data_IF_127212565824
#
_entry.id   IF_127212565824
#
_cell.length_a   1.000
_cell.length_b   1.000
_cell.length_c   1.000
_cell.angle_alpha   90.00
_cell.angle_beta   90.00
_cell.angle_gamma   90.00
#
_symmetry.space_group_name_H-M   'P 1'
#
loop_
_entity.id
_entity.type
_entity.pdbx_description
1 polymer ?
#
# COMPACT_ATOMS: atom_id res chain seq x y z
N UNK A 1 -10.73 1.25 1.32
CA UNK A 1 -9.72 1.52 2.41
C UNK A 1 -7.91 1.27 2.23
N UNK A 2 -7.79 2.41 1.91
CA UNK A 2 -6.22 2.37 1.60
C UNK A 2 -5.56 1.82 2.79
N UNK A 3 -5.57 0.45 3.25
CA UNK A 3 -4.61 0.01 4.09
C UNK A 3 -3.29 -0.14 4.06
N UNK A 4 -2.51 -0.16 4.97
CA UNK A 4 -0.83 0.00 4.49
C UNK A 4 -1.02 -1.10 4.22
N UNK A 5 -0.09 -1.32 2.68
CA UNK A 5 0.00 -2.65 1.73
C UNK A 5 1.35 -3.46 2.97
N UNK A 6 0.89 -4.36 2.59
CA UNK A 6 1.89 -5.46 3.42
C UNK A 6 3.02 -5.48 1.97
N UNK A 7 2.97 -5.31 0.72
CA UNK A 7 4.43 -4.65 -0.08
C UNK A 7 5.33 -3.60 0.51
N UNK A 8 4.43 -3.10 0.83
CA UNK A 8 4.98 -1.33 1.57
C UNK A 8 5.47 -1.66 2.63
N UNK A 9 5.24 -2.68 3.74
CA UNK A 9 5.86 -3.16 5.19
C UNK A 9 7.27 -3.76 3.92
N UNK A 10 6.95 -4.87 3.13
CA UNK A 10 7.97 -5.54 3.05
C UNK A 10 9.37 -4.96 2.34
N UNK A 11 9.36 -3.90 1.49
CA UNK A 11 9.70 -3.22 0.66
C UNK A 11 10.54 -2.22 1.86
N UNK A 12 10.00 -1.58 2.73
CA UNK A 12 10.49 -0.32 3.44
C UNK A 12 11.35 -0.93 4.55
N UNK A 13 10.81 -2.19 5.64
CA UNK A 13 12.07 -2.61 5.85
C UNK A 13 13.01 -3.75 5.08
N UNK A 14 12.50 -3.79 4.32
CA UNK A 14 14.04 -5.16 3.21
C UNK A 14 14.94 -4.12 3.00
N UNK A 15 14.49 -3.07 2.56
CA UNK A 15 15.55 -2.01 2.18
C UNK A 15 16.60 -1.77 3.12
N UNK A 16 16.15 -1.31 4.01
CA UNK A 16 16.48 -0.87 5.65
C UNK A 16 17.58 -1.85 6.17
N UNK A 17 17.19 -3.01 5.78
CA UNK A 17 17.88 -4.80 5.73
C UNK A 17 18.95 -4.96 4.94
N UNK A 18 18.89 -4.86 3.87
CA UNK A 18 19.78 -4.62 2.72
C UNK A 18 21.03 -3.91 2.40
N UNK A 19 20.18 -2.47 3.14
CA UNK A 19 21.85 -1.52 3.50
C UNK A 19 22.26 -1.53 4.48
N UNK A 20 22.11 -2.62 5.85
CA UNK A 20 22.62 -2.89 6.91
C UNK A 20 22.30 -1.78 8.25
N UNK A 21 21.15 -0.94 7.82
CA UNK A 21 20.47 -0.21 8.41
C UNK A 21 19.48 -0.63 10.19
N UNK A 22 19.39 -1.92 9.77
CA UNK A 22 18.53 -2.78 10.87
C UNK A 22 19.47 -4.09 10.96
N UNK A 23 18.80 -4.66 12.13
CA UNK A 23 19.02 -6.01 12.35
C UNK A 23 17.87 -7.38 11.45
N UNK A 24 18.06 -7.98 10.95
CA UNK A 24 16.97 -9.01 10.38
C UNK A 24 15.89 -9.60 11.49
N UNK A 25 16.40 -9.72 12.83
CA UNK A 25 15.10 -9.51 13.59
C UNK A 25 13.99 -8.32 13.69
N UNK A 26 14.73 -7.42 13.55
CA UNK A 26 13.83 -5.93 13.52
C UNK A 26 13.06 -6.06 12.03
N UNK A 27 13.96 -6.12 11.17
CA UNK A 27 12.53 -5.84 9.85
C UNK A 27 12.22 -7.07 9.75
N UNK A 28 11.94 -8.44 10.26
CA UNK A 28 11.50 -9.27 10.05
C UNK A 28 9.78 -8.94 10.94
N UNK A 29 10.14 -8.62 12.04
CA UNK A 29 9.12 -8.37 12.86
C UNK A 29 8.34 -7.05 12.64
N UNK A 30 8.59 -6.11 12.05
CA UNK A 30 8.51 -5.00 11.49
C UNK A 30 7.33 -5.53 10.17
N UNK A 31 7.88 -6.43 9.15
CA UNK A 31 7.65 -6.55 7.78
C UNK A 31 6.07 -7.20 8.01
N UNK A 32 6.10 -8.39 9.71
CA UNK A 32 5.38 -8.87 10.01
C UNK A 32 4.18 -8.08 10.50
N UNK A 33 4.67 -7.41 11.28
CA UNK A 33 3.44 -6.30 11.69
C UNK A 33 2.51 -7.28 12.86
N UNK A 34 1.05 -6.74 12.22
CA UNK A 34 0.14 -7.55 13.08
C UNK A 34 -0.05 -8.87 12.36
N UNK A 35 0.24 -9.55 11.73
CA UNK A 35 0.09 -10.88 11.19
C UNK A 35 1.16 -11.68 11.86
N UNK A 36 0.86 -13.12 12.20
CA UNK A 36 1.08 -13.97 12.54
C UNK A 36 2.53 -14.38 12.21
N UNK A 37 2.89 -14.33 10.87
CA UNK A 37 3.62 -15.23 9.72
C UNK A 37 3.86 -14.70 8.47
N UNK A 38 4.68 -15.00 7.86
CA UNK A 38 5.28 -14.27 6.60
C UNK A 38 5.93 -15.41 6.10
N UNK A 39 6.00 -15.87 5.16
CA UNK A 39 6.34 -16.76 4.40
C UNK A 39 7.25 -16.49 2.67
N UNK A 40 7.94 -17.02 2.36
CA UNK A 40 8.28 -17.09 1.03
C UNK A 40 9.04 -18.12 0.58
N UNK A 41 7.92 -18.58 -0.87
CA UNK A 41 7.84 -19.66 -1.60
C UNK A 41 8.12 -19.46 -3.14
N UNK A 42 8.95 -20.46 -3.80
CA UNK A 42 9.43 -20.59 -5.07
C UNK A 42 10.66 -19.27 -5.14
N UNK A 43 11.59 -19.11 -4.16
CA UNK A 43 12.74 -18.73 -4.42
C UNK A 43 13.95 -19.30 -5.25
N UNK A 44 14.39 -19.00 -5.58
CA UNK A 44 15.54 -20.05 -6.53
C UNK A 44 16.22 -20.87 -5.58
N UNK A 45 16.45 -21.89 -6.04
CA UNK A 45 17.57 -23.36 -4.87
C UNK A 45 16.60 -23.45 -3.78
N UNK A 46 15.35 -23.37 -3.26
CA UNK A 46 14.45 -23.62 -2.64
C UNK A 46 13.63 -24.35 -3.03
N UNK A 47 13.30 -25.45 -2.15
CA UNK A 47 11.93 -26.65 -2.84
C UNK A 47 11.13 -26.26 -1.71
N UNK A 48 11.27 -25.80 -0.90
CA UNK A 48 9.79 -25.77 0.24
C UNK A 48 9.69 -23.88 0.62
N UNK A 49 8.16 -23.65 1.25
CA UNK A 49 8.24 -21.93 2.08
C UNK A 49 9.61 -22.00 2.85
N UNK A 50 9.82 -20.81 2.93
CA UNK A 50 11.26 -20.86 3.85
C UNK A 50 10.66 -19.14 4.56
N UNK A 51 11.00 -19.17 6.24
CA UNK A 51 10.67 -18.24 6.51
C UNK A 51 11.23 -16.31 6.93
N UNK A 52 10.41 -15.82 6.65
CA UNK A 52 10.81 -14.08 5.76
C UNK A 52 12.39 -13.67 6.23
N UNK A 53 12.92 -14.17 7.58
CA UNK A 53 14.39 -13.81 7.39
C UNK A 53 15.34 -15.01 6.81
N UNK A 54 14.95 -15.97 6.54
CA UNK A 54 15.82 -16.57 5.60
C UNK A 54 15.99 -16.17 4.07
N UNK A 55 14.70 -15.84 4.15
CA UNK A 55 14.00 -15.62 2.63
C UNK A 55 14.86 -14.15 1.96
N UNK A 56 14.65 -13.34 3.08
CA UNK A 56 14.98 -11.79 2.71
C UNK A 56 16.88 -12.31 2.82
N UNK A 57 17.46 -13.38 3.75
CA UNK A 57 18.67 -13.22 3.49
C UNK A 57 19.34 -14.13 2.32
N UNK A 58 18.31 -14.87 1.38
CA UNK A 58 17.96 -15.28 0.24
C UNK A 58 18.81 -14.47 -1.28
N UNK A 59 17.64 -13.18 -0.75
CA UNK A 59 17.56 -11.98 -1.83
C UNK A 59 18.52 -11.60 -1.94
N UNK A 60 19.16 -11.35 -0.55
CA UNK A 60 20.41 -10.64 -0.81
C UNK A 60 21.79 -11.52 -1.34
N UNK A 61 22.05 -12.62 -1.29
CA UNK A 61 22.68 -13.75 -1.73
C UNK A 61 22.63 -13.90 -3.18
N UNK A 62 21.01 -13.41 -3.73
CA UNK A 62 20.61 -13.60 -4.90
C UNK A 62 21.13 -12.09 -5.83
N UNK A 63 21.81 -11.57 -5.12
CA UNK A 63 22.21 -10.42 -5.65
C UNK A 63 21.17 -9.13 -5.57
N UNK A 64 20.10 -8.86 -4.75
CA UNK A 64 18.88 -7.50 -4.18
C UNK A 64 19.67 -7.14 -4.20
N UNK A 65 19.11 -5.82 -4.55
CA UNK A 65 20.07 -4.34 -4.47
C UNK A 65 18.88 -3.13 -3.55
N UNK A 66 17.35 -3.50 -4.28
CA UNK A 66 16.29 -3.28 -3.48
C UNK A 66 15.11 -3.49 -3.80
N UNK A 67 14.06 -3.13 -3.73
CA UNK A 67 12.46 -3.76 -3.06
C UNK A 67 11.82 -2.36 -3.49
N UNK A 68 11.32 -2.62 -4.83
CA UNK A 68 10.22 -1.62 -5.12
C UNK A 68 9.19 -2.09 -5.07
N UNK A 69 7.83 -1.11 -4.76
CA UNK A 69 6.39 -1.25 -4.51
C UNK A 69 5.66 -1.50 -5.73
N UNK A 70 4.87 -2.11 -5.96
CA UNK A 70 3.60 -2.34 -7.32
C UNK A 70 2.20 -2.32 -6.29
N UNK A 71 1.59 -1.46 -6.31
CA UNK A 71 0.17 -1.15 -6.08
C UNK A 71 -1.07 -1.12 -7.55
N UNK A 72 -0.62 -2.18 -7.98
CA UNK A 72 -1.96 -2.28 -9.46
C UNK A 72 -3.39 -2.18 -9.24
N UNK A 73 -4.52 -1.73 -10.18
CA UNK A 73 -5.35 -1.60 -10.08
C UNK A 73 -5.95 -1.75 -11.32
N UNK A 74 -7.32 -2.42 -11.74
CA UNK A 74 -8.14 -2.39 -13.28
C UNK A 74 -7.60 -1.32 -13.48
N UNK A 75 -6.96 -0.96 -14.77
CA UNK A 75 -6.52 0.00 -15.48
C UNK A 75 -4.94 0.83 -15.17
N UNK A 76 -4.35 0.25 -14.23
CA UNK A 76 -3.70 1.13 -14.08
C UNK A 76 -2.63 0.25 -13.32
N UNK A 77 -1.18 0.18 -13.96
CA UNK A 77 -0.30 -0.67 -13.47
C UNK A 77 0.35 -0.94 -12.23
N UNK A 78 0.97 0.77 -12.47
CA UNK A 78 1.21 0.66 -11.22
C UNK A 78 2.56 0.32 -10.11
N UNK A 79 3.48 0.07 -11.20
CA UNK A 79 4.68 -0.29 -11.10
C UNK A 79 4.91 -2.00 -11.54
N UNK A 80 4.03 -2.36 -11.99
CA UNK A 80 3.86 -3.95 -12.58
C UNK A 80 4.87 -3.40 -13.92
N UNK A 81 5.74 -4.00 -14.49
CA UNK A 81 7.15 -4.44 -15.55
C UNK A 81 6.87 -5.90 -16.64
N UNK A 82 5.87 -6.99 -16.24
CA UNK A 82 5.43 -7.90 -16.50
C UNK A 82 6.44 -9.16 -15.83
N UNK A 83 6.53 -10.71 -16.38
CA UNK A 83 6.03 -11.26 -16.97
C UNK A 83 4.32 -11.04 -16.51
N UNK A 84 3.18 -11.40 -18.06
CA UNK A 84 2.26 -11.28 -17.52
C UNK A 84 1.36 -12.02 -16.33
N UNK A 85 1.88 -13.73 -16.08
CA UNK A 85 1.88 -14.17 -15.43
C UNK A 85 2.06 -13.65 -13.52
N UNK A 86 2.96 -12.92 -13.37
CA UNK A 86 3.49 -12.21 -11.97
C UNK A 86 2.69 -10.97 -12.58
N UNK A 87 2.19 -10.44 -13.51
CA UNK A 87 1.37 -9.09 -13.54
C UNK A 87 -0.57 -9.56 -13.25
N UNK A 88 -0.80 -10.91 -13.85
CA UNK A 88 -1.84 -11.37 -13.21
C UNK A 88 -2.51 -11.54 -11.86
N UNK A 89 -1.66 -12.23 -11.68
CA UNK A 89 -1.09 -12.13 -9.97
C UNK A 89 -1.34 -11.06 -8.79
N UNK A 90 -0.14 -10.17 -9.35
CA UNK A 90 0.10 -9.13 -8.76
C UNK A 90 -1.40 -8.13 -8.75
N UNK A 91 -2.30 -8.25 -9.93
CA UNK A 91 -3.42 -7.51 -10.27
C UNK A 91 -4.52 -8.02 -9.29
N UNK A 92 -4.23 -9.64 -8.81
CA UNK A 92 -5.78 -10.19 -8.39
C UNK A 92 -5.01 -9.92 -6.14
N UNK A 93 -3.52 -9.86 -6.31
CA UNK A 93 -3.69 -9.05 -5.12
C UNK A 93 -3.70 -7.92 -4.89
N UNK A 94 -4.02 -7.46 -5.65
CA UNK A 94 -3.75 -5.52 -5.21
C UNK A 94 -2.25 -5.26 -4.91
N UNK A 95 -1.13 -6.04 -5.04
CA UNK A 95 0.28 -5.48 -4.17
C UNK A 95 1.15 -6.60 -4.83
N UNK A 96 2.40 -6.42 -4.74
CA UNK A 96 3.41 -6.68 -5.27
C UNK A 96 4.82 -6.08 -4.84
N UNK A 97 5.84 -6.60 -4.80
CA UNK A 97 7.10 -6.57 -4.28
C UNK A 97 7.75 -6.26 -5.38
N UNK A 98 8.63 -5.70 -6.43
CA UNK A 98 10.00 -6.45 -7.10
C UNK A 98 10.75 -5.78 -6.69
N UNK A 99 11.74 -7.21 -6.43
CA UNK A 99 13.28 -7.15 -5.99
C UNK A 99 14.26 -6.91 -7.51
N UNK A 100 14.73 -5.37 -7.23
CA UNK A 100 15.47 -5.06 -7.98
C UNK A 100 17.12 -5.58 -8.12
N UNK A 101 17.86 -6.27 -8.83
CA UNK A 101 19.65 -6.14 -9.04
C UNK A 101 19.84 -7.28 -10.08
N UNK A 102 20.51 -8.42 -9.79
CA UNK A 102 21.09 -8.90 -10.63
C UNK A 102 20.18 -10.20 -11.03
N UNK A 103 19.41 -10.25 -10.72
CA UNK A 103 18.28 -11.39 -10.76
C UNK A 103 16.81 -11.17 -10.55
N UNK A 104 16.08 -9.98 -11.23
CA UNK A 104 14.95 -9.43 -10.98
C UNK A 104 13.74 -10.32 -10.74
N UNK A 105 13.42 -10.67 -9.20
CA UNK A 105 12.05 -11.32 -8.60
C UNK A 105 11.49 -10.50 -8.65
N UNK A 106 9.47 -10.87 -8.52
CA UNK A 106 8.30 -10.34 -8.04
C UNK A 106 8.20 -11.40 -7.18
N UNK A 107 7.50 -10.65 -6.00
CA UNK A 107 7.10 -11.42 -4.57
C UNK A 107 5.49 -10.98 -4.65
N UNK A 108 4.43 -11.91 -4.54
CA UNK A 108 3.40 -11.46 -4.91
C UNK A 108 2.59 -12.18 -3.30
N UNK A 109 1.84 -11.46 -2.43
CA UNK A 109 1.39 -11.99 -1.62
C UNK A 109 0.21 -12.79 -2.09
N UNK A 110 -0.10 -13.67 -0.60
CA UNK A 110 -1.33 -14.43 -0.67
C UNK A 110 -1.77 -14.47 0.65
N UNK A 111 -2.66 -14.37 0.96
CA UNK A 111 -2.93 -14.47 2.67
C UNK A 111 -4.01 -15.14 3.13
N UNK A 112 -3.75 -15.96 4.21
CA UNK A 112 -4.61 -17.11 4.99
C UNK A 112 -4.86 -16.14 6.25
N UNK A 113 -6.27 -15.89 6.26
CA UNK A 113 -6.91 -15.89 7.44
C UNK A 113 -8.00 -17.14 7.83
N UNK A 114 -7.75 -17.44 9.16
CA UNK A 114 -8.44 -18.27 10.19
C UNK A 114 -8.55 -17.71 11.31
N UNK A 115 -9.45 -18.35 12.31
CA UNK A 115 -10.06 -17.77 13.53
C UNK A 115 -11.24 -17.56 13.43
N UNK A 116 -11.88 -17.28 14.57
CA UNK A 116 -13.55 -16.95 15.13
C UNK A 116 -13.09 -15.40 14.71
N UNK A 117 -14.41 -14.46 14.39
CA UNK A 117 -14.38 -12.83 14.38
C UNK A 117 -13.58 -12.26 15.79
N UNK A 118 -12.70 -11.20 15.98
CA UNK A 118 -11.94 -10.65 16.81
C UNK A 118 -10.86 -11.68 17.68
N UNK A 119 -10.71 -12.67 16.68
CA UNK A 119 -9.30 -13.61 17.25
C UNK A 119 -8.48 -14.31 16.26
N UNK A 120 -8.40 -13.34 14.72
CA UNK A 120 -8.02 -13.41 13.32
C UNK A 120 -6.70 -14.03 13.53
N UNK A 121 -6.11 -15.08 12.91
CA UNK A 121 -4.80 -15.48 12.48
C UNK A 121 -4.44 -15.26 11.31
N UNK A 122 -3.47 -14.41 10.75
CA UNK A 122 -3.14 -14.00 9.46
C UNK A 122 -2.01 -14.67 9.57
N UNK A 123 -2.04 -15.55 8.27
CA UNK A 123 -0.88 -15.85 7.54
C UNK A 123 -0.38 -15.25 6.09
N UNK A 124 0.60 -15.07 5.72
CA UNK A 124 0.48 -14.00 4.35
C UNK A 124 2.46 -15.65 4.16
N UNK A 125 2.01 -15.83 2.44
CA UNK A 125 2.83 -16.15 1.42
C UNK A 125 3.24 -15.93 0.73
N UNK A 126 4.34 -15.40 0.41
CA UNK A 126 4.98 -14.37 -0.51
C UNK A 126 5.26 -15.53 -1.98
N UNK A 127 4.88 -15.30 -2.80
CA UNK A 127 4.88 -16.57 -4.30
C UNK A 127 6.14 -15.65 -4.83
N UNK A 128 7.30 -15.93 -4.80
CA UNK A 128 8.64 -15.56 -5.52
C UNK A 128 8.66 -15.79 -7.21
N UNK A 129 8.48 -15.26 -8.04
CA UNK A 129 8.22 -15.53 -9.74
C UNK A 129 9.32 -14.53 -10.41
N UNK A 130 10.11 -14.97 -11.24
CA UNK A 130 10.78 -14.39 -11.91
C UNK A 130 10.31 -13.18 -12.83
N UNK A 131 10.42 -11.66 -13.09
CA UNK A 131 9.92 -10.73 -13.26
C UNK A 131 11.22 -10.06 -14.19
N UNK A 132 11.10 -8.83 -15.16
CA UNK A 132 11.90 -8.62 -16.16
C UNK A 132 12.34 -6.93 -15.40
N UNK A 133 13.00 -6.84 -16.06
CA UNK A 133 14.24 -5.67 -15.21
C UNK A 133 13.81 -4.75 -16.38
N UNK A 134 12.85 -4.00 -16.01
CA UNK A 134 12.29 -2.87 -16.56
C UNK A 134 11.59 -1.77 -15.63
N UNK A 135 11.88 -0.52 -15.91
CA UNK A 135 11.67 0.92 -15.22
C UNK A 135 9.93 0.82 -14.71
N UNK A 136 9.29 1.03 -13.46
CA UNK A 136 8.10 1.07 -13.19
C UNK A 136 7.21 1.63 -13.97
N UNK A 137 6.04 0.70 -14.34
CA UNK A 137 5.26 1.54 -15.06
C UNK A 137 4.16 2.45 -14.06
N UNK A 138 4.35 3.72 -14.88
CA UNK A 138 2.91 4.55 -14.50
C UNK A 138 3.03 5.12 -12.80
N UNK A 139 4.56 4.99 -12.39
CA UNK A 139 5.21 5.45 -11.39
C UNK A 139 5.67 6.92 -11.40
N UNK A 140 4.50 7.87 -10.45
CA UNK A 140 5.68 9.14 -10.98
C UNK A 140 7.17 9.59 -9.80
N UNK A 141 7.71 10.26 -10.51
CA UNK A 141 8.38 10.60 -9.25
C UNK A 141 8.13 11.26 -7.66
N UNK A 142 8.74 11.03 -6.68
CA UNK A 142 8.44 11.86 -5.64
C UNK A 142 7.95 13.16 -5.51
N UNK A 143 8.45 14.02 -6.13
CA UNK A 143 8.05 15.01 -6.57
C UNK A 143 6.88 15.91 -7.36
N UNK A 144 6.59 14.81 -8.73
CA UNK A 144 5.17 14.44 -8.96
C UNK A 144 4.05 14.59 -8.01
N UNK A 145 4.32 13.08 -7.54
CA UNK A 145 3.35 12.73 -6.95
C UNK A 145 2.68 13.26 -6.12
N UNK A 146 3.88 14.41 -4.92
CA UNK A 146 3.82 15.36 -4.54
C UNK A 146 3.22 16.50 -4.51
N UNK A 147 3.04 16.98 -5.49
CA UNK A 147 2.32 17.92 -6.74
C UNK A 147 0.81 17.63 -7.05
N UNK A 148 0.83 16.21 -7.68
CA UNK A 148 -0.13 15.82 -7.97
C UNK A 148 -1.36 15.60 -7.40
N UNK A 149 -0.67 15.06 -5.78
CA UNK A 149 -1.62 14.98 -4.54
C UNK A 149 -2.44 16.25 -4.17
N UNK A 150 -1.63 17.40 -4.29
CA UNK A 150 -2.01 18.54 -3.72
C UNK A 150 -2.64 19.29 -4.19
N UNK A 151 -2.96 19.24 -5.66
CA UNK A 151 -3.45 19.52 -6.82
C UNK A 151 -5.23 18.65 -6.83
N UNK A 152 -4.80 17.67 -7.11
CA UNK A 152 -6.16 16.65 -6.99
C UNK A 152 -6.80 16.93 -5.50
N UNK A 153 -6.10 17.13 -4.31
CA UNK A 153 -6.98 17.06 -2.90
C UNK A 153 -7.83 18.96 -3.26
N UNK A 154 -7.43 19.21 -3.76
CA UNK A 154 -7.83 21.00 -3.80
C UNK A 154 -9.40 21.13 -4.95
N UNK A 155 -9.17 20.21 -5.93
CA UNK A 155 -10.32 20.19 -7.16
C UNK A 155 -11.67 19.36 -6.55
N UNK A 156 -10.99 18.07 -5.37
CA UNK A 156 -11.84 17.20 -4.91
C UNK A 156 -12.60 18.29 -3.80
N UNK A 157 -11.91 19.38 -3.02
CA UNK A 157 -12.68 20.05 -2.24
C UNK A 157 -13.39 20.74 -2.89
N UNK A 158 -12.73 21.46 -3.60
CA UNK A 158 -13.73 22.55 -4.77
C UNK A 158 -15.14 22.16 -5.10
N UNK A 159 -15.30 20.55 -5.87
CA UNK A 159 -15.79 19.73 -5.96
C UNK A 159 -17.07 19.21 -5.01
N UNK A 160 -16.87 19.09 -3.80
CA UNK A 160 -17.58 18.38 -2.40
C UNK A 160 -18.16 20.06 -2.42
N UNK A 161 -17.44 20.93 -2.61
CA UNK A 161 -18.42 22.17 -1.62
C UNK A 161 -19.14 22.30 -2.48
N UNK A 162 -19.19 22.87 -4.04
CA UNK A 162 -20.00 22.79 -5.27
C UNK A 162 -21.60 21.69 -5.05
N UNK A 163 -20.94 20.69 -4.78
CA UNK A 163 -22.54 19.27 -4.37
C UNK A 163 -23.19 19.70 -3.46
N UNK A 164 -23.16 20.30 -2.62
CA UNK A 164 -23.36 21.08 -1.02
C UNK A 164 -23.54 19.69 -0.92
N UNK A 165 -22.34 18.61 -0.46
CA UNK A 165 -22.22 17.29 0.23
C UNK A 165 -22.74 17.54 1.42
N UNK A 166 -23.94 17.38 1.86
CA UNK A 166 -24.21 17.71 4.08
C UNK A 166 -22.70 17.12 4.68
N UNK A 167 -22.41 17.81 5.71
CA UNK A 167 -21.77 17.44 6.24
C UNK A 167 -21.08 16.12 6.88
N UNK A 168 -20.62 15.19 7.13
CA UNK A 168 -19.92 13.97 7.96
C UNK A 168 -20.73 13.69 8.92
N UNK A 169 -21.67 12.73 9.02
CA UNK A 169 -22.36 12.20 10.47
C UNK A 169 -21.51 11.69 10.86
N UNK A 170 -22.10 11.90 12.52
CA UNK A 170 -21.63 11.25 13.78
C UNK A 170 -20.40 9.91 13.25
N UNK A 171 -20.47 9.03 12.71
CA UNK A 171 -20.01 7.69 11.86
C UNK A 171 -18.51 8.37 11.52
N UNK A 172 -18.20 9.60 10.32
CA UNK A 172 -17.13 9.78 10.09
C UNK A 172 -15.91 10.66 11.17
N UNK A 173 -17.01 11.60 12.19
CA UNK A 173 -16.37 12.23 12.90
C UNK A 173 -15.56 10.91 13.42
N UNK A 174 -16.51 10.02 14.20
CA UNK A 174 -15.44 8.62 14.82
C UNK A 174 -14.76 7.95 14.27
N UNK A 175 -14.87 7.43 13.01
CA UNK A 175 -13.75 7.20 12.00
C UNK A 175 -12.57 8.21 11.86
N UNK A 176 -12.82 9.08 11.72
CA UNK A 176 -11.70 10.15 11.50
C UNK A 176 -10.80 10.02 12.87
N UNK A 177 -11.66 10.40 14.03
CA UNK A 177 -11.08 10.19 15.15
C UNK A 177 -10.77 8.62 15.69
N UNK A 178 -10.59 7.66 15.71
CA UNK A 178 -9.90 6.77 15.26
C UNK A 178 -8.80 6.70 14.43
N UNK A 179 -8.63 7.20 13.24
CA UNK A 179 -7.55 7.27 12.37
C UNK A 179 -6.50 8.16 13.23
N UNK A 180 -6.75 9.32 13.96
CA UNK A 180 -6.25 10.59 14.36
C UNK A 180 -4.89 9.56 15.79
N UNK A 181 -6.46 8.41 16.33
CA UNK A 181 -5.85 7.93 17.56
C UNK A 181 -4.39 6.79 17.17
N UNK A 182 -4.90 6.60 15.38
CA UNK A 182 -3.87 4.99 15.23
C UNK A 182 -2.40 6.27 14.78
N UNK A 183 -2.76 7.08 14.46
CA UNK A 183 -1.51 8.08 13.80
C UNK A 183 -0.61 8.28 14.83
N UNK A 184 -1.25 8.45 15.75
CA UNK A 184 -0.77 9.70 17.09
C UNK A 184 0.34 8.25 17.87
N UNK A 185 0.29 7.27 18.14
CA UNK A 185 0.53 6.18 18.08
C UNK A 185 2.42 5.45 17.77
N UNK A 186 2.71 6.68 17.47
CA UNK A 186 3.93 6.79 16.88
C UNK A 186 4.64 5.84 15.95
N UNK A 187 4.25 5.00 15.17
CA UNK A 187 4.36 4.45 14.07
C UNK A 187 5.33 4.57 12.95
N UNK A 188 6.63 4.35 13.03
CA UNK A 188 7.55 4.97 12.05
C UNK A 188 6.75 4.48 10.76
N UNK A 189 6.24 5.25 10.08
CA UNK A 189 5.83 4.82 8.87
C UNK A 189 6.86 4.57 7.60
N UNK A 190 7.78 4.99 7.51
CA UNK A 190 8.72 4.36 6.72
C UNK A 190 10.18 4.00 7.54
N UNK A 191 11.09 2.75 7.01
CA UNK A 191 12.05 2.86 7.76
C UNK A 191 13.84 3.57 7.31
N UNK A 192 14.19 3.53 8.29
CA UNK A 192 15.74 4.34 8.40
C UNK A 192 16.13 4.56 6.99
N UNK A 193 16.37 5.46 6.40
CA UNK A 193 17.31 5.46 4.94
C UNK A 193 16.44 5.92 4.04
N UNK A 194 15.11 6.17 4.25
CA UNK A 194 14.06 7.14 3.10
C UNK A 194 14.70 8.53 3.53
N UNK A 195 14.20 9.40 2.25
CA UNK A 195 14.26 10.89 2.75
C UNK A 195 13.12 11.28 3.04
N UNK A 196 13.32 12.26 4.11
CA UNK A 196 12.45 12.89 4.77
C UNK A 196 10.86 13.27 4.01
N UNK A 197 11.07 13.87 2.80
CA UNK A 197 10.02 13.82 1.74
C UNK A 197 9.16 12.58 1.57
N UNK A 198 9.58 11.74 1.58
CA UNK A 198 8.86 10.70 1.15
C UNK A 198 7.85 10.04 2.57
N UNK A 199 8.28 9.97 3.64
CA UNK A 199 7.99 10.35 4.78
C UNK A 199 6.40 10.99 4.91
N UNK A 200 6.44 12.16 4.50
CA UNK A 200 5.69 13.52 4.57
C UNK A 200 4.41 12.85 3.20
N UNK A 201 5.25 12.39 2.39
CA UNK A 201 4.10 12.41 0.94
C UNK A 201 2.85 11.02 1.58
N UNK A 202 3.85 9.99 2.14
CA UNK A 202 3.25 8.73 2.70
C UNK A 202 2.13 8.80 3.48
N UNK A 203 2.63 9.75 4.28
CA UNK A 203 1.47 10.05 5.46
C UNK A 203 -0.06 10.88 4.74
N UNK A 204 0.49 12.06 3.68
CA UNK A 204 -0.22 12.72 3.02
C UNK A 204 -1.37 12.07 2.23
N UNK A 205 -0.96 11.00 1.64
CA UNK A 205 -1.79 9.86 0.74
C UNK A 205 -2.27 8.75 1.73
N UNK A 206 -1.71 8.39 2.57
CA UNK A 206 -2.70 7.53 3.70
C UNK A 206 -3.99 8.51 4.44
N UNK A 207 -3.66 9.82 5.09
CA UNK A 207 -5.05 10.58 5.15
C UNK A 207 -5.54 10.85 4.41
N UNK A 208 -5.18 11.27 2.72
CA UNK A 208 -6.49 10.93 1.92
C UNK A 208 -7.39 9.72 2.06
N UNK A 209 -6.85 8.68 1.75
CA UNK A 209 -7.14 7.46 1.18
C UNK A 209 -8.34 6.96 2.77
N UNK A 210 -7.70 7.21 4.10
CA UNK A 210 -8.70 7.25 5.00
C UNK A 210 -10.04 7.99 4.59
N UNK A 211 -9.59 9.29 4.01
CA UNK A 211 -10.89 10.25 4.29
C UNK A 211 -11.92 9.75 3.21
N UNK A 212 -11.58 9.43 2.03
CA UNK A 212 -11.76 8.98 1.16
C UNK A 212 -12.79 7.48 1.61
N UNK A 213 -12.48 6.52 2.09
CA UNK A 213 -12.97 5.63 2.92
C UNK A 213 -13.82 6.43 3.83
N UNK A 214 -14.12 7.06 4.55
CA UNK A 214 -15.15 7.64 5.33
C UNK A 214 -15.87 8.10 4.35
N UNK A 215 -15.86 8.68 3.80
CA UNK A 215 -16.61 9.55 2.69
C UNK A 215 -17.36 8.19 1.63
N UNK A 216 -17.15 7.01 1.65
CA UNK A 216 -17.32 5.93 1.05
C UNK A 216 -18.75 5.27 1.82
N UNK A 217 -18.29 5.57 3.09
CA UNK A 217 -18.93 5.06 4.44
C UNK A 217 -18.94 3.47 4.29
N UNK A 218 -19.77 2.88 5.43
CA UNK A 218 -19.46 1.17 5.47
C UNK A 218 -20.10 0.98 4.20
N UNK A 219 -19.15 -0.61 3.48
CA UNK A 219 -20.17 -1.00 2.35
C UNK A 219 -20.73 -1.91 2.80
N UNK A 220 -21.19 -2.21 4.09
CA UNK A 220 -21.73 -3.45 4.62
C UNK A 220 -22.71 -3.02 5.33
N UNK A 221 -23.29 -1.64 5.41
CA UNK A 221 -24.46 -1.19 5.87
C UNK A 221 -25.75 -2.03 4.78
N UNK A 222 -26.09 -2.70 4.29
CA UNK A 222 -26.89 -3.09 3.73
C UNK A 222 -27.90 -4.00 4.55
N UNK A 223 -28.42 -3.40 5.50
CA UNK A 223 -29.34 -3.84 6.62
C UNK A 223 -30.05 -3.08 7.56
N UNK A 224 -31.45 -2.71 7.04
CA UNK A 224 -32.15 -2.58 8.00
C UNK A 224 -32.58 -1.19 7.89
N UNK A 225 -33.33 -0.31 6.91
CA UNK A 225 -33.87 0.57 6.45
C UNK A 225 -34.76 1.41 7.56
N UNK A 226 -34.17 1.80 8.89
CA UNK A 226 -34.67 2.80 10.10
C UNK A 226 -34.49 3.57 11.02
N UNK A 227 -33.25 4.33 10.44
CA UNK A 227 -33.38 5.40 11.56
C UNK A 227 -33.26 6.62 10.27
N UNK A 228 -34.14 7.38 11.15
CA UNK A 228 -34.91 8.62 10.15
C UNK A 228 -33.54 10.21 10.57
N UNK A 229 -32.57 10.40 9.12
CA UNK A 229 -32.11 10.96 9.29
C UNK A 229 -30.76 11.18 8.01
N UNK A 230 -31.30 11.48 6.53
CA UNK A 230 -30.69 11.60 5.60
C UNK A 230 -30.48 10.77 4.32
N UNK A 231 -31.40 10.67 4.08
CA UNK A 231 -31.34 9.58 2.94
C UNK A 231 -30.35 10.42 1.67
N UNK A 232 -29.34 10.57 1.71
CA UNK A 232 -28.37 10.64 0.17
C UNK A 232 -28.91 9.63 -0.57
N UNK A 233 -29.56 10.74 -1.59
CA UNK A 233 -30.01 9.94 -2.63
C UNK A 233 -28.88 8.90 -3.35
N UNK A 234 -29.38 7.84 -4.34
CA UNK A 234 -28.37 7.17 -4.64
C UNK A 234 -27.67 8.10 -5.85
N UNK A 235 -28.26 8.74 -6.41
CA UNK A 235 -27.39 9.89 -7.25
C UNK A 235 -26.34 10.70 -7.08
N UNK A 236 -26.56 11.09 -5.25
CA UNK A 236 -25.64 12.03 -4.99
C UNK A 236 -24.38 11.09 -3.97
N UNK A 237 -24.57 9.80 -3.87
CA UNK A 237 -23.56 8.33 -3.50
C UNK A 237 -22.99 8.48 -4.90
N UNK A 238 -23.00 8.18 -6.28
CA UNK A 238 -22.85 8.01 -7.57
C UNK A 238 -21.86 9.38 -7.81
N UNK A 239 -22.72 10.27 -7.67
CA UNK A 239 -22.10 11.60 -7.69
C UNK A 239 -20.61 12.21 -7.19
N UNK A 240 -20.91 11.83 -5.69
CA UNK A 240 -19.27 11.50 -4.75
C UNK A 240 -18.26 10.83 -5.00
N UNK A 241 -18.97 9.46 -5.17
CA UNK A 241 -18.26 8.33 -5.87
C UNK A 241 -17.29 8.64 -7.02
N UNK A 242 -17.82 9.29 -8.00
CA UNK A 242 -17.20 9.79 -9.16
C UNK A 242 -16.14 10.67 -8.65
N UNK A 243 -16.58 11.94 -7.88
CA UNK A 243 -15.91 12.73 -7.21
C UNK A 243 -14.41 12.75 -6.72
N UNK A 244 -14.36 11.47 -6.18
CA UNK A 244 -13.63 10.97 -5.26
C UNK A 244 -12.31 10.37 -5.96
N UNK A 245 -12.75 9.36 -7.43
CA UNK A 245 -12.05 8.62 -7.83
C UNK A 245 -10.63 8.95 -8.53
N UNK A 246 -11.00 9.93 -9.14
CA UNK A 246 -9.25 10.69 -8.94
C UNK A 246 -8.30 11.11 -8.23
N UNK A 247 -8.92 11.53 -6.64
CA UNK A 247 -8.15 11.71 -5.65
C UNK A 247 -7.81 10.17 -5.25
N UNK A 248 -8.44 9.06 -5.07
CA UNK A 248 -8.07 7.41 -4.68
C UNK A 248 -7.31 7.35 -5.82
N UNK A 249 -6.96 7.37 -6.97
CA UNK A 249 -5.95 7.06 -7.93
C UNK A 249 -4.51 7.74 -7.89
N UNK A 250 -4.52 8.91 -7.73
CA UNK A 250 -3.71 9.98 -6.93
C UNK A 250 -3.13 10.02 -5.89
N UNK A 251 -3.62 9.56 -4.66
CA UNK A 251 -3.32 8.92 -3.53
C UNK A 251 -2.37 7.57 -3.40
N UNK A 252 -3.17 6.53 -4.64
CA UNK A 252 -2.24 5.30 -4.38
C UNK A 252 -1.11 5.50 -5.06
N UNK A 253 -0.90 6.11 -6.32
CA UNK A 253 0.64 6.82 -7.28
C UNK A 253 1.37 7.30 -6.32
N UNK A 254 0.98 8.43 -5.36
CA UNK A 254 1.64 8.95 -3.95
C UNK A 254 2.28 7.90 -3.09
N UNK A 255 1.29 6.52 -2.68
CA UNK A 255 1.94 5.75 -2.24
C UNK A 255 2.98 5.06 -2.39
N UNK A 256 2.54 4.43 -3.89
CA UNK A 256 4.16 3.73 -4.71
C UNK A 256 5.31 4.23 -4.79
N UNK A 257 5.04 6.05 -5.13
CA UNK A 257 6.56 6.70 -5.25
C UNK A 257 6.90 6.64 -4.11
N UNK A 258 6.22 7.14 -2.79
CA UNK A 258 6.89 7.16 -1.56
C UNK A 258 7.71 6.06 -1.26
N UNK A 259 6.82 4.81 -1.38
CA UNK A 259 7.58 3.65 -0.92
C UNK A 259 8.98 3.16 -1.42
N UNK A 260 8.87 3.90 -3.01
CA UNK A 260 9.98 3.36 -4.04
C UNK A 260 11.09 3.94 -4.24
N UNK A 261 11.13 5.68 -3.32
CA UNK A 261 11.68 6.65 -3.24
C UNK A 261 13.21 6.11 -2.41
N UNK A 262 13.40 5.35 -2.26
CA UNK A 262 14.59 4.42 -1.67
C UNK A 262 15.30 4.06 -2.72
N UNK A 263 14.80 3.34 -3.55
CA UNK A 263 15.79 2.48 -4.25
C UNK A 263 16.26 3.85 -5.74
N UNK A 264 14.92 4.68 -5.89
CA UNK A 264 15.01 5.87 -6.82
C UNK A 264 16.28 6.72 -6.46
N UNK A 265 16.79 6.98 -4.96
CA UNK A 265 17.57 8.09 -5.08
C UNK A 265 19.02 7.30 -4.58
N UNK A 266 18.78 5.86 -4.46
CA UNK A 266 20.03 5.13 -4.87
C UNK A 266 20.92 5.01 -6.43
N UNK A 267 19.71 5.34 -6.99
CA UNK A 267 19.56 4.59 -8.62
C UNK A 267 20.39 5.98 -8.77
N UNK A 268 19.69 7.27 -8.77
CA UNK A 268 20.78 8.62 -9.07
C UNK A 268 21.97 8.89 -8.50
N UNK A 269 22.83 8.18 -7.74
CA UNK A 269 23.65 8.06 -6.93
C UNK A 269 24.78 6.99 -7.35
#
# INVERSE_FOLDING_TARGET
MLKEPRSGRLAAWGNALLAGLISPDDAVQRVIGPDAQHRIEGLPEESAPVGLSLGLGRLRALGVTGLRVALPVAGHPLGLSGPPDFNARALAAEEAVIATGDHPLGLVPEVYEAGPEGDVHVEVVWHCLPVRDAPPADVPSLGEAERELAEALREATDLLSRLDVAGSGPMAQAALEAYRARTERGREVLAPGYPPRAARVLELAQRVGALIAIAYGPQDAVGDGREHGGAVSASQMAARAEALRPLERTARRAQVAAYNAYVEERERH
#
